data_IF_292088404731
#
_entry.id   IF_292088404731
#
_cell.length_a   1.000
_cell.length_b   1.000
_cell.length_c   1.000
_cell.angle_alpha   90.00
_cell.angle_beta   90.00
_cell.angle_gamma   90.00
#
_symmetry.space_group_name_H-M   'P 1'
#
loop_
_entity.id
_entity.type
_entity.pdbx_description
1 polymer ?
#
# COMPACT_ATOMS: atom_id res chain seq x y z
N UNK A 1 7.97 5.18 10.19
CA UNK A 1 6.63 6.31 10.00
C UNK A 1 6.71 6.45 8.52
N UNK A 2 6.28 5.15 7.97
CA UNK A 2 5.58 4.48 6.58
C UNK A 2 3.99 5.18 6.49
N UNK A 3 3.21 4.35 7.46
CA UNK A 3 1.69 4.31 7.12
C UNK A 3 1.11 5.63 7.24
N UNK A 4 2.02 6.93 7.25
CA UNK A 4 1.31 8.15 7.21
C UNK A 4 0.94 8.97 5.84
N UNK A 5 2.03 8.59 5.31
CA UNK A 5 1.97 8.10 3.78
C UNK A 5 1.15 7.64 2.55
N UNK A 6 0.91 6.81 3.15
CA UNK A 6 -0.16 5.75 2.58
C UNK A 6 -1.22 6.46 2.64
N UNK A 7 -1.74 7.06 4.01
CA UNK A 7 -2.94 7.28 4.24
C UNK A 7 -3.04 8.58 3.46
N UNK A 8 -2.25 9.78 3.30
CA UNK A 8 -2.33 10.87 2.66
C UNK A 8 -2.17 10.19 1.47
N UNK A 9 -1.71 9.75 0.45
CA UNK A 9 -2.49 9.21 -0.59
C UNK A 9 -3.52 8.93 -1.16
N UNK A 10 -3.80 7.64 0.30
CA UNK A 10 -5.47 7.54 -0.41
C UNK A 10 -6.38 8.22 -0.02
N UNK A 11 -5.95 9.44 1.18
CA UNK A 11 -7.08 10.81 1.20
C UNK A 11 -6.93 11.29 0.46
N UNK A 12 -6.04 11.82 -0.27
CA UNK A 12 -5.73 12.66 -1.93
C UNK A 12 -6.46 11.86 -3.00
N UNK A 13 -6.21 10.49 -2.87
CA UNK A 13 -7.14 9.58 -3.94
C UNK A 13 -8.10 9.97 -4.13
N UNK A 14 -9.08 10.00 -5.51
CA UNK A 14 -10.65 10.06 -5.98
C UNK A 14 -10.76 8.32 -5.71
N UNK A 15 -12.32 8.11 -5.50
CA UNK A 15 -13.11 7.09 -5.78
C UNK A 15 -12.78 5.93 -7.28
N UNK A 16 -12.49 5.19 -7.21
CA UNK A 16 -12.01 4.33 -8.46
C UNK A 16 -10.90 4.88 -9.08
N UNK A 17 -9.54 5.53 -8.27
CA UNK A 17 -8.25 5.52 -8.80
C UNK A 17 -7.49 4.47 -8.03
N UNK A 18 -6.70 3.63 -8.89
CA UNK A 18 -5.84 2.60 -8.31
C UNK A 18 -4.65 2.96 -7.91
N UNK A 19 -4.80 2.97 -6.85
CA UNK A 19 -3.14 2.95 -5.93
C UNK A 19 -1.57 2.14 -5.88
N UNK A 20 -1.00 2.63 -6.22
CA UNK A 20 0.53 1.45 -6.02
C UNK A 20 1.73 2.05 -5.16
N UNK A 21 1.94 1.13 -4.37
CA UNK A 21 2.18 1.60 -3.03
C UNK A 21 3.50 0.89 -3.06
N UNK A 22 4.75 1.00 -3.08
CA UNK A 22 6.03 0.56 -3.32
C UNK A 22 6.93 0.48 -1.81
N UNK A 23 6.93 -0.68 -1.11
CA UNK A 23 7.69 -0.79 0.31
C UNK A 23 8.76 -1.69 0.11
N UNK A 24 9.98 -1.01 1.37
CA UNK A 24 10.68 -2.05 1.45
C UNK A 24 10.72 -2.57 2.89
N UNK A 25 10.99 -3.76 2.95
CA UNK A 25 10.57 -5.00 4.21
C UNK A 25 9.51 -4.75 4.86
N UNK A 26 9.42 -6.67 5.12
CA UNK A 26 8.27 -6.86 5.54
C UNK A 26 7.48 -6.14 7.10
N UNK A 27 7.74 -5.70 7.53
CA UNK A 27 7.74 -4.61 8.81
C UNK A 27 6.98 -3.42 8.24
N UNK A 28 7.10 -3.24 7.15
CA UNK A 28 6.20 -2.28 6.68
C UNK A 28 5.34 -2.15 5.89
N UNK A 29 5.04 -3.75 5.06
CA UNK A 29 4.00 -4.38 4.38
C UNK A 29 3.07 -4.82 5.61
N UNK A 30 3.34 -5.29 6.91
CA UNK A 30 2.34 -5.62 7.35
C UNK A 30 1.52 -4.18 8.17
N UNK A 31 2.33 -3.90 8.46
CA UNK A 31 1.62 -2.29 9.14
C UNK A 31 0.67 -1.45 8.29
N UNK A 32 0.85 -1.93 6.91
CA UNK A 32 0.65 -1.10 5.78
C UNK A 32 -0.77 -1.79 5.39
N UNK A 33 -0.63 -3.17 5.57
CA UNK A 33 -1.97 -3.85 4.99
C UNK A 33 -2.74 -3.77 6.69
N UNK A 34 -2.66 -4.07 7.42
CA UNK A 34 -3.49 -4.02 8.72
C UNK A 34 -4.20 -2.82 8.75
N UNK A 35 -3.52 -1.52 8.56
CA UNK A 35 -4.14 -0.03 8.35
C UNK A 35 -5.25 -0.49 6.91
N UNK A 36 -5.30 -1.22 5.76
CA UNK A 36 -5.83 -0.95 4.96
C UNK A 36 -6.73 -1.71 5.49
N UNK A 37 -7.03 -2.91 6.18
CA UNK A 37 -8.00 -3.47 6.55
C UNK A 37 -8.81 -3.09 7.47
N UNK A 38 -8.27 -2.32 8.39
CA UNK A 38 -8.90 -1.42 9.19
C UNK A 38 -9.44 -0.25 8.82
N UNK A 39 -9.13 0.00 7.97
CA UNK A 39 -10.05 1.20 6.34
C UNK A 39 -10.89 0.80 5.56
N UNK A 40 -11.53 -0.83 6.41
CA UNK A 40 -12.65 -1.41 5.04
C UNK A 40 -11.70 -1.40 3.54
N UNK A 41 -10.37 -1.20 3.17
CA UNK A 41 -9.91 -1.18 1.72
C UNK A 41 -9.75 -2.24 1.40
N UNK A 42 -9.68 -2.84 -0.08
CA UNK A 42 -9.38 -4.08 -0.43
C UNK A 42 -7.91 -3.54 -1.58
N UNK A 43 -7.18 -3.90 -0.95
CA UNK A 43 -5.86 -4.01 -1.02
C UNK A 43 -4.78 -5.26 -1.92
N UNK A 44 -4.51 -5.48 -3.22
CA UNK A 44 -3.60 -6.61 -3.36
C UNK A 44 -2.51 -5.97 -2.66
N UNK A 45 -1.61 -7.62 -2.94
CA UNK A 45 0.14 -7.45 -2.74
C UNK A 45 0.80 -8.14 -3.02
N UNK A 46 1.92 -7.97 -3.54
CA UNK A 46 2.92 -8.82 -4.53
C UNK A 46 4.50 -9.06 -3.83
N UNK A 47 4.89 -9.72 -3.71
CA UNK A 47 6.37 -9.39 -4.05
C UNK A 47 6.87 -8.35 -5.49
N UNK A 48 7.93 -7.73 -5.08
CA UNK A 48 8.50 -7.17 -6.19
C UNK A 48 9.69 -7.68 -7.07
N UNK A 49 9.26 -8.07 -7.91
CA UNK A 49 10.29 -8.75 -8.75
C UNK A 49 11.49 -8.50 -9.26
N UNK A 50 11.96 -7.02 -8.68
CA UNK A 50 13.33 -6.25 -9.10
C UNK A 50 13.60 -5.98 -7.34
N UNK A 51 14.22 -6.50 -6.50
CA UNK A 51 14.45 -6.18 -5.11
C UNK A 51 15.12 -4.97 -4.96
N UNK A 52 16.05 -4.62 -5.89
CA UNK A 52 16.71 -2.93 -6.19
C UNK A 52 16.30 -2.37 -6.07
N UNK A 53 14.32 -2.12 -6.66
CA UNK A 53 13.40 -0.43 -6.26
C UNK A 53 12.27 -1.25 -5.55
N UNK A 54 12.23 -2.15 -4.97
CA UNK A 54 10.96 -2.18 -3.91
C UNK A 54 11.54 -3.69 -3.63
N UNK A 55 11.18 -4.41 -2.11
CA UNK A 55 11.06 -5.84 -1.72
C UNK A 55 9.31 -6.31 -2.07
N UNK A 56 8.44 -5.20 -2.03
CA UNK A 56 7.10 -5.21 -1.79
C UNK A 56 6.01 -4.16 -2.59
N UNK A 57 5.13 -4.78 -3.12
CA UNK A 57 4.08 -3.59 -3.55
C UNK A 57 2.98 -4.09 -3.73
N UNK A 58 1.63 -3.34 -2.83
CA UNK A 58 0.21 -3.17 -2.72
C UNK A 58 -0.11 -2.24 -3.82
N UNK A 59 -0.97 -2.91 -4.32
CA UNK A 59 -2.04 -2.26 -5.30
C UNK A 59 -3.48 -2.45 -4.37
N UNK A 60 -3.89 -0.95 -4.73
CA UNK A 60 -5.37 -0.87 -4.02
C UNK A 60 -6.55 0.12 -4.68
N UNK A 61 -7.43 -0.43 -4.96
CA UNK A 61 -8.41 0.51 -5.99
C UNK A 61 -9.55 0.97 -5.23
N UNK A 62 -9.42 2.25 -4.61
CA UNK A 62 -10.49 3.20 -3.64
C UNK A 62 -12.01 2.75 -4.23
N UNK A 63 -12.74 2.37 -3.62
CA UNK A 63 -14.27 1.84 -4.16
C UNK A 63 -14.88 2.75 -3.45
#
# INVERSE_FOLDING_TARGET
MTTVYVRLALDRSQIGQDLLVLLRGEETRRNVLTLLETLGQKAEWEVAENPVESDYRIALCKS
#
